data_IF_573739867523
#
_entry.id   IF_573739867523
#
_cell.length_a   1.000
_cell.length_b   1.000
_cell.length_c   1.000
_cell.angle_alpha   90.00
_cell.angle_beta   90.00
_cell.angle_gamma   90.00
#
_symmetry.space_group_name_H-M   'P 1'
#
loop_
_entity.id
_entity.type
_entity.pdbx_description
1 polymer ?
#
# COMPACT_ATOMS: atom_id res chain seq x y z
N UNK A 1 19.85 13.65 -8.01
CA UNK A 1 19.37 12.27 -7.51
C UNK A 1 18.37 12.03 -8.18
N UNK A 2 17.62 11.00 -8.80
CA UNK A 2 16.50 10.84 -8.98
C UNK A 2 16.13 9.81 -7.69
N UNK A 3 14.41 9.84 -7.06
CA UNK A 3 14.30 9.91 -6.53
C UNK A 3 13.59 8.29 -6.82
N UNK A 4 14.25 7.90 -5.98
CA UNK A 4 13.88 6.08 -6.24
C UNK A 4 12.87 5.58 -5.16
N UNK A 5 11.71 4.80 -5.57
CA UNK A 5 10.90 3.73 -4.44
C UNK A 5 11.45 2.79 -4.83
N UNK A 6 10.90 2.20 -3.34
CA UNK A 6 11.61 0.39 -3.05
C UNK A 6 10.40 -0.43 -2.55
N UNK A 7 10.52 -1.51 -3.61
CA UNK A 7 9.70 -2.56 -3.28
C UNK A 7 10.58 -4.11 -3.07
N UNK A 8 9.84 -4.75 -2.20
CA UNK A 8 9.99 -5.78 -1.22
C UNK A 8 11.02 -7.08 -2.16
N UNK A 9 11.69 -7.03 -1.92
CA UNK A 9 12.67 -8.49 -2.55
C UNK A 9 12.92 -9.52 -0.77
N UNK A 10 11.84 -10.17 -0.77
CA UNK A 10 12.30 -11.68 -0.36
C UNK A 10 12.93 -12.68 -0.24
N UNK A 11 13.56 -13.23 0.72
CA UNK A 11 14.17 -14.78 0.72
C UNK A 11 13.00 -16.00 0.01
N UNK A 12 13.72 -16.60 -0.53
CA UNK A 12 13.30 -18.08 -1.59
C UNK A 12 12.13 -18.74 -0.55
N UNK A 13 12.35 -18.76 0.93
CA UNK A 13 11.84 -19.27 1.89
C UNK A 13 10.31 -18.39 2.28
N UNK A 14 10.15 -17.48 1.94
CA UNK A 14 9.06 -16.54 2.30
C UNK A 14 7.94 -16.69 1.45
N UNK A 15 6.38 -16.56 2.12
CA UNK A 15 5.17 -17.17 1.81
C UNK A 15 5.06 -15.89 0.62
N UNK A 16 5.40 -14.54 0.92
CA UNK A 16 5.30 -13.61 -0.50
C UNK A 16 6.01 -13.75 -1.18
N UNK A 17 7.45 -14.37 -1.38
CA UNK A 17 8.80 -14.54 -2.42
C UNK A 17 7.96 -14.49 -3.70
N UNK A 18 8.60 -13.74 -4.47
CA UNK A 18 8.45 -13.74 -6.06
C UNK A 18 9.96 -13.69 -6.65
N UNK A 19 10.29 -14.61 -7.27
CA UNK A 19 11.47 -14.83 -7.66
C UNK A 19 11.96 -13.34 -8.63
N UNK A 20 13.42 -13.05 -8.87
CA UNK A 20 14.16 -12.19 -9.47
C UNK A 20 13.94 -12.54 -10.53
N UNK A 21 13.62 -13.57 -11.48
CA UNK A 21 13.43 -13.84 -13.14
C UNK A 21 12.11 -13.20 -13.30
N UNK A 22 11.32 -13.41 -12.21
CA UNK A 22 9.92 -13.17 -12.29
C UNK A 22 10.08 -11.76 -12.88
N UNK A 23 10.18 -11.08 -11.85
CA UNK A 23 10.47 -9.38 -11.74
C UNK A 23 10.95 -9.01 -12.83
N UNK A 24 12.03 -9.91 -12.88
CA UNK A 24 13.03 -8.99 -14.03
C UNK A 24 12.48 -9.30 -15.37
N UNK A 25 11.21 -10.22 -15.70
CA UNK A 25 11.05 -10.44 -17.06
C UNK A 25 9.21 -9.80 -17.09
N UNK A 26 8.31 -9.53 -16.38
CA UNK A 26 7.42 -8.96 -16.56
C UNK A 26 7.10 -8.18 -15.46
N UNK A 27 8.05 -7.10 -14.94
CA UNK A 27 7.79 -6.17 -14.09
C UNK A 27 7.06 -6.25 -12.81
N UNK A 28 6.97 -5.66 -11.84
CA UNK A 28 6.04 -5.60 -10.63
C UNK A 28 4.66 -4.70 -11.45
N UNK A 29 3.46 -5.81 -10.95
CA UNK A 29 2.17 -5.87 -10.95
C UNK A 29 1.23 -6.74 -9.93
N UNK A 30 -0.25 -6.04 -10.18
CA UNK A 30 -1.18 -7.04 -9.09
C UNK A 30 -0.90 -8.52 -9.32
N UNK A 31 0.12 -9.24 -10.21
CA UNK A 31 0.07 -10.79 -10.28
C UNK A 31 1.56 -11.19 -9.70
N UNK A 32 2.51 -10.06 -8.88
CA UNK A 32 3.90 -10.49 -9.13
C UNK A 32 4.35 -9.25 -8.00
N UNK A 33 3.59 -8.59 -7.41
CA UNK A 33 3.89 -7.68 -6.16
C UNK A 33 3.81 -8.75 -5.17
N UNK A 34 5.04 -8.39 -3.81
CA UNK A 34 4.78 -9.33 -2.91
C UNK A 34 4.37 -7.84 -1.84
N UNK A 35 2.81 -8.40 -1.10
CA UNK A 35 2.38 -7.53 -0.02
C UNK A 35 3.21 -7.74 0.91
N UNK A 36 4.10 -8.27 1.12
CA UNK A 36 4.90 -8.18 2.45
C UNK A 36 5.08 -6.87 3.48
N UNK A 37 4.38 -6.25 4.61
CA UNK A 37 4.69 -4.95 5.19
C UNK A 37 4.33 -3.95 4.23
N UNK A 38 3.37 -4.29 3.35
CA UNK A 38 2.48 -2.92 2.98
C UNK A 38 1.48 -2.87 3.61
N UNK A 39 1.30 -2.09 3.73
CA UNK A 39 -0.73 -1.68 4.07
C UNK A 39 -0.78 -1.16 2.47
N UNK A 40 -2.49 -1.62 2.72
CA UNK A 40 -3.15 -0.99 1.21
C UNK A 40 -4.55 -1.25 2.13
N UNK A 41 -5.37 0.35 2.82
CA UNK A 41 -6.43 0.01 4.08
C UNK A 41 -7.52 0.06 3.03
N UNK A 42 -7.65 0.34 1.78
CA UNK A 42 -8.42 0.49 0.56
C UNK A 42 -8.69 -0.71 0.46
N UNK A 43 -8.19 -1.60 0.58
CA UNK A 43 -8.65 -2.99 0.16
C UNK A 43 -8.82 -4.41 1.26
N UNK A 44 -9.23 -3.38 2.24
CA UNK A 44 -9.57 -4.13 3.48
C UNK A 44 -10.55 -4.53 3.49
N UNK A 45 -11.23 -3.46 3.55
CA UNK A 45 -13.12 -3.47 3.53
C UNK A 45 -13.69 -2.98 1.89
N UNK A 46 -13.53 -3.77 1.12
CA UNK A 46 -13.25 -3.25 -0.23
C UNK A 46 -14.42 -2.71 -0.65
N UNK A 47 -15.50 -3.59 -0.34
CA UNK A 47 -17.13 -3.25 -0.61
C UNK A 47 -17.32 -1.53 0.22
N UNK A 48 -17.25 -1.38 1.10
CA UNK A 48 -17.12 -0.26 2.20
C UNK A 48 -16.38 1.11 1.58
N UNK A 49 -15.07 0.59 1.23
CA UNK A 49 -14.30 1.51 0.60
C UNK A 49 -14.32 2.25 -0.76
N UNK A 50 -15.19 1.00 -1.90
CA UNK A 50 -15.93 1.65 -3.18
C UNK A 50 -17.40 2.50 -2.44
N UNK A 51 -17.57 2.13 -1.51
CA UNK A 51 -18.76 3.11 -1.34
C UNK A 51 -19.00 4.76 -0.67
N UNK A 52 -17.73 4.51 -0.46
CA UNK A 52 -17.59 6.09 0.56
C UNK A 52 -16.37 6.75 -0.71
N UNK A 53 -16.11 6.00 -1.76
CA UNK A 53 -15.46 6.60 -2.66
C UNK A 53 -15.80 7.89 -3.26
N UNK A 54 -14.65 8.97 -3.54
CA UNK A 54 -15.59 10.25 -3.78
C UNK A 54 -15.55 10.17 -5.17
N UNK A 55 -16.46 11.45 -5.92
CA UNK A 55 -17.02 11.22 -6.98
C UNK A 55 -16.03 11.80 -8.13
N UNK A 56 -14.92 12.38 -7.51
CA UNK A 56 -13.81 13.12 -8.58
C UNK A 56 -12.87 12.51 -8.47
N UNK A 57 -12.98 10.66 -8.13
CA UNK A 57 -11.17 9.85 -7.83
C UNK A 57 -11.10 9.30 -8.82
N UNK A 58 -10.65 9.40 -9.37
CA UNK A 58 -9.75 8.90 -11.20
C UNK A 58 -10.18 7.51 -11.17
N UNK A 59 -10.98 6.98 -12.39
CA UNK A 59 -11.43 5.49 -12.45
C UNK A 59 -10.18 4.19 -12.61
N UNK A 60 -8.89 5.14 -12.65
CA UNK A 60 -7.65 3.98 -12.27
C UNK A 60 -7.42 3.84 -11.31
N UNK A 61 -7.53 4.52 -10.71
CA UNK A 61 -7.35 4.34 -8.57
C UNK A 61 -8.44 2.98 -8.36
N UNK A 62 -7.71 1.79 -8.53
CA UNK A 62 -8.13 0.73 -7.84
C UNK A 62 -7.22 -0.34 -7.13
N UNK A 63 -7.80 -0.48 -5.65
CA UNK A 63 -7.23 -1.31 -4.38
C UNK A 63 -6.58 -2.60 -4.74
N UNK A 64 -7.40 -3.37 -5.41
CA UNK A 64 -7.22 -4.69 -6.12
C UNK A 64 -5.91 -4.84 -6.88
N UNK A 65 -5.64 -3.96 -7.70
CA UNK A 65 -4.23 -3.91 -8.32
C UNK A 65 -3.25 -3.26 -7.70
N UNK A 66 -3.72 -2.20 -7.00
CA UNK A 66 -2.25 -0.95 -6.32
C UNK A 66 -1.06 -2.16 -5.80
N UNK A 67 -0.01 -1.21 -5.94
CA UNK A 67 1.15 -2.13 -5.91
C UNK A 67 1.41 -1.20 -4.69
N UNK A 68 2.17 -1.59 -3.47
CA UNK A 68 2.63 -1.31 -1.92
C UNK A 68 4.34 -0.80 -2.39
N UNK A 69 4.79 0.12 -1.83
CA UNK A 69 5.97 0.74 -2.03
C UNK A 69 6.40 1.55 -0.99
N UNK A 70 7.78 2.13 -0.81
CA UNK A 70 8.29 2.75 0.27
C UNK A 70 9.23 3.61 -0.75
N UNK A 71 9.61 5.22 0.14
CA UNK A 71 10.31 6.34 -0.36
C UNK A 71 11.58 5.85 0.04
N UNK A 72 11.67 5.13 1.27
CA UNK A 72 12.52 4.71 2.00
C UNK A 72 13.11 2.94 2.09
N UNK A 73 14.58 2.88 1.16
CA UNK A 73 14.78 1.38 1.46
C UNK A 73 14.82 0.60 2.93
N UNK A 74 13.77 0.23 3.64
CA UNK A 74 13.46 -0.51 4.84
C UNK A 74 14.13 -1.85 4.96
N UNK A 75 14.49 -2.65 3.70
CA UNK A 75 15.02 -3.91 3.28
C UNK A 75 16.72 -3.74 3.12
N UNK A 76 17.42 -5.07 3.77
CA UNK A 76 18.54 -4.86 3.26
C UNK A 76 18.98 -5.32 1.82
N UNK A 77 17.81 -5.66 1.03
CA UNK A 77 17.98 -6.00 -0.53
C UNK A 77 16.31 -5.34 -0.96
N UNK A 78 16.12 -4.69 -2.03
CA UNK A 78 15.23 -4.24 -2.47
C UNK A 78 14.90 -3.72 -4.06
N UNK A 79 13.89 -4.18 -4.25
CA UNK A 79 13.74 -3.63 -5.69
C UNK A 79 13.65 -2.17 -6.18
N UNK A 80 14.36 -1.61 -6.51
CA UNK A 80 14.16 -0.14 -6.45
C UNK A 80 14.25 0.17 -7.80
N UNK A 81 13.72 1.53 -8.30
CA UNK A 81 12.84 2.11 -9.22
C UNK A 81 12.92 3.87 -9.39
N UNK A 82 12.90 4.70 -10.38
CA UNK A 82 12.60 5.64 -10.05
C UNK A 82 11.37 5.95 -10.07
N UNK A 83 10.52 7.27 -9.67
CA UNK A 83 9.60 7.53 -9.81
C UNK A 83 9.42 7.79 -11.37
N UNK A 84 8.25 7.10 -12.22
CA UNK A 84 7.93 6.93 -13.23
C UNK A 84 6.36 7.30 -14.22
N UNK A 85 5.46 7.35 -13.25
CA UNK A 85 4.15 7.94 -13.46
C UNK A 85 3.39 8.81 -12.03
N UNK A 86 2.37 9.37 -12.43
CA UNK A 86 1.52 10.44 -11.81
C UNK A 86 0.80 9.49 -11.10
N UNK A 87 0.13 8.20 -11.40
CA UNK A 87 -0.36 7.44 -10.59
C UNK A 87 0.00 6.64 -9.12
N UNK A 88 0.67 7.16 -8.71
CA UNK A 88 1.41 7.37 -6.98
C UNK A 88 0.86 8.07 -6.61
N UNK A 89 -0.03 7.53 -5.24
CA UNK A 89 -0.76 8.17 -4.49
C UNK A 89 -0.18 7.62 -2.75
N UNK A 90 -0.02 9.16 -2.25
CA UNK A 90 -0.21 8.49 -0.58
C UNK A 90 -1.44 8.69 0.27
N UNK A 91 -1.29 7.94 1.42
CA UNK A 91 -2.74 8.05 2.34
C UNK A 91 -1.80 7.67 3.39
N UNK A 92 -2.36 8.11 4.74
CA UNK A 92 -2.24 7.86 5.97
C UNK A 92 -2.04 6.69 6.53
N UNK A 93 -0.70 6.32 6.12
CA UNK A 93 -1.10 4.91 7.23
C UNK A 93 -1.09 4.82 8.45
N UNK A 94 -1.34 5.34 9.55
CA UNK A 94 -1.71 5.40 10.59
C UNK A 94 -3.35 5.00 10.54
N UNK A 95 -4.13 5.72 9.52
CA UNK A 95 -5.47 5.30 9.42
C UNK A 95 -5.86 3.99 8.73
N UNK A 96 -4.46 3.88 7.95
CA UNK A 96 -4.43 2.37 7.48
C UNK A 96 -4.48 1.23 8.32
N UNK A 97 -3.93 1.38 8.68
CA UNK A 97 -3.63 0.35 10.18
C UNK A 97 -5.04 0.63 10.76
N UNK A 98 -5.86 1.41 11.50
CA UNK A 98 -6.89 1.35 11.81
C UNK A 98 -8.14 0.96 11.73
N UNK A 99 -7.80 1.06 10.02
CA UNK A 99 -8.85 0.08 9.28
C UNK A 99 -8.52 -1.68 9.05
N UNK A 100 -7.33 -1.92 9.46
CA UNK A 100 -7.30 -3.21 9.73
C UNK A 100 -7.34 -3.35 11.18
N UNK A 101 -7.69 -3.09 12.36
CA UNK A 101 -7.81 -3.19 13.36
C UNK A 101 -9.32 -3.32 13.69
N UNK A 102 -9.61 -2.31 13.00
CA UNK A 102 -11.21 -2.03 13.31
C UNK A 102 -12.29 -3.30 11.98
N UNK A 103 -11.17 -3.12 11.00
CA UNK A 103 -11.89 -5.05 10.36
C UNK A 103 -11.66 -5.97 11.27
N UNK A 104 -10.43 -6.23 11.65
CA UNK A 104 -10.01 -7.49 12.63
C UNK A 104 -11.23 -7.72 13.63
N UNK A 105 -11.43 -6.72 14.73
CA UNK A 105 -12.05 -6.37 15.57
C UNK A 105 -13.56 -7.07 15.21
N UNK A 106 -14.63 -6.16 13.97
CA UNK A 106 -15.54 -6.43 13.58
C UNK A 106 -16.03 -7.79 12.61
N UNK A 107 -14.91 -8.22 12.26
CA UNK A 107 -15.13 -9.29 11.99
C UNK A 107 -15.21 -10.70 13.18
N UNK A 108 -14.60 -10.46 13.94
CA UNK A 108 -14.10 -11.43 14.76
C UNK A 108 -14.48 -11.49 16.40
N UNK A 109 -15.17 -9.97 16.65
CA UNK A 109 -15.19 -9.88 17.79
C UNK A 109 -16.43 -11.07 18.90
N UNK A 110 -17.05 -11.50 18.06
CA UNK A 110 -18.22 -12.78 18.62
C UNK A 110 -17.57 -14.03 18.88
N UNK A 111 -16.20 -14.47 18.02
CA UNK A 111 -15.62 -15.61 17.96
C UNK A 111 -14.32 -15.28 18.70
N UNK A 112 -13.37 -14.70 19.06
CA UNK A 112 -12.09 -14.45 19.18
C UNK A 112 -12.05 -13.48 19.85
N UNK A 113 -11.75 -13.44 21.69
CA UNK A 113 -11.52 -12.57 22.70
C UNK A 113 -10.18 -11.71 22.44
N UNK A 114 -9.47 -12.09 21.79
CA UNK A 114 -8.12 -11.09 21.34
C UNK A 114 -8.43 -9.96 20.48
N UNK A 115 -9.80 -10.19 19.47
CA UNK A 115 -10.37 -9.16 19.01
C UNK A 115 -10.24 -8.12 19.27
N UNK A 116 -11.19 -7.66 20.64
CA UNK A 116 -11.53 -7.03 21.39
C UNK A 116 -10.26 -6.14 21.74
N UNK A 117 -9.10 -6.38 21.43
CA UNK A 117 -7.71 -5.13 21.71
C UNK A 117 -7.44 -4.36 20.43
N UNK A 118 -8.56 -5.08 19.71
CA UNK A 118 -8.41 -4.45 18.34
C UNK A 118 -9.28 -3.54 17.85
N UNK A 119 -10.62 -3.17 19.04
CA UNK A 119 -11.33 -1.95 18.54
C UNK A 119 -10.92 -0.92 18.93
N UNK A 120 -11.14 -0.05 17.58
CA UNK A 120 -10.52 1.28 17.74
C UNK A 120 -11.80 2.33 18.58
N UNK A 121 -13.17 2.15 18.93
CA UNK A 121 -13.89 3.11 19.26
C UNK A 121 -14.82 3.31 18.22
N UNK A 122 -14.19 3.52 16.74
CA UNK A 122 -14.90 3.97 15.35
C UNK A 122 -15.40 2.67 14.96
N UNK A 123 -16.14 2.99 13.78
CA UNK A 123 -17.09 2.09 12.79
C UNK A 123 -15.89 1.99 11.69
N UNK A 124 -15.99 0.69 11.22
CA UNK A 124 -14.78 0.87 9.33
C UNK A 124 -15.37 2.16 8.55
N UNK A 125 -16.56 2.28 8.57
CA UNK A 125 -16.94 3.50 7.58
C UNK A 125 -16.56 4.85 7.63
N UNK A 126 -16.60 4.89 9.40
CA UNK A 126 -15.09 5.91 9.52
C UNK A 126 -13.94 5.90 9.36
N UNK A 127 -13.16 5.20 9.39
CA UNK A 127 -11.93 4.85 9.16
C UNK A 127 -11.94 4.91 7.64
N UNK A 128 -12.78 4.43 7.12
CA UNK A 128 -12.63 4.73 5.46
C UNK A 128 -12.44 5.96 4.94
N UNK A 129 -13.56 7.12 5.31
CA UNK A 129 -13.89 8.06 4.61
C UNK A 129 -12.89 8.90 5.55
N UNK A 130 -11.91 8.70 6.70
CA UNK A 130 -10.96 9.63 6.64
C UNK A 130 -9.76 9.19 5.64
N UNK A 131 -9.42 7.75 5.16
CA UNK A 131 -8.68 7.30 4.56
C UNK A 131 -8.80 8.08 3.05
N UNK A 132 -9.90 7.65 2.96
CA UNK A 132 -10.34 8.91 1.67
C UNK A 132 -9.82 10.21 1.42
N UNK A 133 -10.46 10.53 2.64
CA UNK A 133 -9.61 12.40 2.84
C UNK A 133 -8.36 12.55 2.93
N UNK A 134 -7.50 11.71 3.64
CA UNK A 134 -5.90 11.84 3.53
C UNK A 134 -4.98 11.21 2.04
N UNK A 135 -5.79 11.12 0.95
CA UNK A 135 -5.42 10.63 -0.19
C UNK A 135 -4.87 12.04 -0.55
N UNK A 136 -3.46 11.73 -1.62
CA UNK A 136 -3.00 13.11 -2.12
C UNK A 136 -1.99 12.27 -2.80
N UNK A 137 -1.27 13.27 -3.47
CA UNK A 137 -0.18 13.33 -4.72
C UNK A 137 1.20 12.90 -4.17
N UNK A 138 1.62 11.85 -4.37
CA UNK A 138 3.35 11.77 -4.28
C UNK A 138 4.42 13.12 -3.95
N UNK A 139 3.69 14.07 -5.13
CA UNK A 139 4.35 15.77 -5.34
C UNK A 139 3.70 16.41 -4.05
N UNK A 140 3.00 16.14 -3.90
CA UNK A 140 2.10 16.80 -2.75
C UNK A 140 2.48 16.83 -1.49
N UNK A 141 2.42 15.45 -1.01
CA UNK A 141 3.33 15.02 0.14
C UNK A 141 4.95 15.33 0.18
N UNK A 142 5.28 14.98 -0.49
CA UNK A 142 7.08 15.11 -0.49
C UNK A 142 7.23 16.85 -0.28
N UNK A 143 6.04 17.81 -0.38
CA UNK A 143 6.45 19.61 0.07
C UNK A 143 5.82 19.24 1.55
N UNK A 144 4.57 18.88 1.57
CA UNK A 144 3.69 18.58 2.86
C UNK A 144 4.36 17.91 3.75
N UNK A 145 5.21 16.79 3.42
CA UNK A 145 5.44 15.49 4.71
C UNK A 145 3.90 15.55 5.80
N UNK A 146 2.64 15.73 5.53
CA UNK A 146 1.93 15.31 6.40
C UNK A 146 1.72 14.25 7.51
N UNK A 147 2.02 12.98 6.83
CA UNK A 147 1.99 11.58 7.63
C UNK A 147 3.54 11.13 7.97
N UNK A 148 3.80 10.89 9.36
CA UNK A 148 5.04 10.58 9.85
C UNK A 148 5.11 8.74 9.16
N UNK A 149 3.97 8.14 9.26
CA UNK A 149 4.00 6.96 8.42
C UNK A 149 3.28 6.74 6.87
N UNK A 150 3.24 6.93 5.92
CA UNK A 150 2.83 7.17 4.37
C UNK A 150 2.69 5.47 4.18
N UNK A 151 1.56 5.54 3.72
CA UNK A 151 1.08 4.55 2.37
C UNK A 151 1.48 5.04 1.23
N UNK A 152 2.35 4.68 1.01
CA UNK A 152 2.70 4.92 -1.05
C UNK A 152 1.72 3.73 -1.73
N UNK A 153 0.91 3.98 -2.82
CA UNK A 153 0.47 2.90 -3.58
C UNK A 153 0.61 3.73 -4.89
N UNK A 154 1.09 2.33 -5.97
CA UNK A 154 1.17 2.74 -7.39
C UNK A 154 -0.16 2.04 -7.95
N UNK A 155 -1.19 2.86 -8.77
CA UNK A 155 -1.81 2.17 -9.41
C UNK A 155 -1.84 1.50 -10.74
N UNK A 156 -0.58 1.28 -11.06
CA UNK A 156 -0.29 0.38 -12.40
C UNK A 156 1.19 -0.22 -12.40
N UNK A 157 1.13 -1.11 -13.05
CA UNK A 157 2.45 -1.76 -13.32
C UNK A 157 3.52 -1.37 -13.68
N UNK A 158 4.63 -1.47 -12.73
CA UNK A 158 6.11 -1.08 -12.88
C UNK A 158 6.72 -1.85 -13.78
N UNK A 159 7.23 -1.37 -15.06
CA UNK A 159 7.77 -1.92 -15.85
C UNK A 159 9.27 -2.27 -15.79
N UNK A 160 10.02 -3.08 -16.08
CA UNK A 160 10.71 -4.46 -15.46
C UNK A 160 12.04 -3.54 -16.16
N UNK A 161 12.15 -2.59 -17.21
CA UNK A 161 13.43 -1.91 -17.97
C UNK A 161 13.76 -0.78 -16.94
N UNK A 162 12.87 -0.56 -15.93
CA UNK A 162 13.32 0.53 -14.91
C UNK A 162 13.64 0.04 -13.62
N UNK A 163 13.44 -1.46 -13.33
CA UNK A 163 13.82 -2.11 -11.86
C UNK A 163 15.40 -2.40 -12.12
N UNK A 164 15.69 -2.02 -10.90
CA UNK A 164 16.69 -2.58 -10.44
C UNK A 164 16.83 -3.42 -8.91
N UNK A 165 17.89 -3.53 -8.69
CA UNK A 165 18.47 -4.08 -7.11
C UNK A 165 19.00 -2.76 -6.37
N UNK A 166 18.68 -2.67 -5.28
CA UNK A 166 19.03 -2.08 -4.25
C UNK A 166 19.68 -2.58 -2.87
N UNK A 167 20.73 -2.70 -2.38
CA UNK A 167 20.85 -2.66 -1.12
C UNK A 167 20.64 -1.51 0.01
N UNK A 168 20.63 -2.21 1.22
CA UNK A 168 20.37 -1.02 2.23
C UNK A 168 21.39 -0.83 2.92
#
# INVERSE_FOLDING_TARGET
MNELLYHAYLAEGHEHYVSKEVIMSGGINSMTKSNNRYSNGGRIKLEVTEQFRPINTPDWVNFRKAIGVDIVNRFTKSFCFPVFSNKILVFDGDISLSIYDQAFYEDLKDTDEEALNFDTGESIEHWVELYWASLMTLQDYKVKKPFSKPEVLIFESVPKEIIQICEG
#
